data_IF_753814287413
#
_entry.id   IF_753814287413
#
_cell.length_a   1.000
_cell.length_b   1.000
_cell.length_c   1.000
_cell.angle_alpha   90.00
_cell.angle_beta   90.00
_cell.angle_gamma   90.00
#
_symmetry.space_group_name_H-M   'P 1'
#
loop_
_entity.id
_entity.type
_entity.pdbx_description
1 polymer ?
#
# COMPACT_ATOMS: atom_id res chain seq x y z
N UNK A 1 76.00 -14.68 27.34
CA UNK A 1 74.80 -14.77 27.83
C UNK A 1 74.29 -14.22 27.25
N UNK A 2 73.24 -14.48 26.26
CA UNK A 2 72.67 -13.98 25.14
C UNK A 2 71.08 -14.32 25.18
N UNK A 3 70.05 -13.44 25.45
CA UNK A 3 68.78 -14.27 25.50
C UNK A 3 67.96 -13.59 24.17
N UNK A 4 68.17 -14.77 23.39
CA UNK A 4 66.71 -14.56 22.02
C UNK A 4 65.55 -14.36 22.79
N UNK A 5 64.50 -13.46 21.91
CA UNK A 5 63.77 -12.95 21.81
C UNK A 5 62.94 -13.33 21.09
N UNK A 6 61.69 -14.58 21.39
CA UNK A 6 60.94 -14.71 20.45
C UNK A 6 59.84 -14.05 20.10
N UNK A 7 59.76 -13.81 19.20
CA UNK A 7 58.35 -12.74 18.74
C UNK A 7 57.10 -13.94 18.08
N UNK A 8 55.95 -13.46 18.98
CA UNK A 8 54.78 -13.81 18.72
C UNK A 8 54.43 -13.71 17.38
N UNK A 9 53.85 -15.10 16.52
CA UNK A 9 53.38 -15.23 15.21
C UNK A 9 51.88 -14.93 15.59
N UNK A 10 51.30 -13.83 15.35
CA UNK A 10 49.98 -13.91 15.38
C UNK A 10 49.65 -14.39 13.81
N UNK A 11 48.73 -15.17 14.13
CA UNK A 11 48.17 -15.90 13.00
C UNK A 11 46.57 -15.05 12.56
N UNK A 12 46.86 -14.06 11.35
CA UNK A 12 44.95 -13.81 11.07
C UNK A 12 44.15 -14.93 10.73
N UNK A 13 43.20 -15.21 11.53
CA UNK A 13 42.48 -15.93 10.25
C UNK A 13 41.27 -15.26 10.21
N UNK A 14 41.35 -15.53 8.93
CA UNK A 14 40.39 -14.43 7.61
C UNK A 14 39.33 -15.55 7.41
N UNK A 15 38.07 -15.31 8.29
CA UNK A 15 36.93 -16.24 8.51
C UNK A 15 35.90 -15.44 7.07
N UNK A 16 36.59 -15.78 6.14
CA UNK A 16 35.48 -15.39 4.83
C UNK A 16 33.65 -15.56 5.27
N UNK A 17 33.65 -13.90 5.27
CA UNK A 17 32.43 -13.34 5.19
C UNK A 17 31.57 -14.17 3.91
N UNK A 18 30.60 -15.18 3.94
CA UNK A 18 29.67 -15.89 3.54
C UNK A 18 28.42 -15.02 3.06
N UNK A 19 29.03 -14.44 1.71
CA UNK A 19 28.02 -13.45 1.41
C UNK A 19 26.69 -14.71 0.78
N UNK A 20 25.27 -14.45 1.68
CA UNK A 20 24.24 -15.12 1.85
C UNK A 20 23.91 -14.96 0.25
N UNK A 21 23.31 -15.62 -1.04
CA UNK A 21 22.99 -15.38 -1.75
C UNK A 21 21.59 -14.61 -1.95
N UNK A 22 21.18 -12.84 -1.82
CA UNK A 22 20.12 -12.36 -1.75
C UNK A 22 19.07 -13.57 -2.14
N UNK A 23 18.09 -13.49 -1.81
CA UNK A 23 16.94 -14.30 -2.84
C UNK A 23 16.01 -13.18 -4.07
N UNK A 24 16.74 -13.85 -4.90
CA UNK A 24 15.53 -12.62 -6.09
C UNK A 24 14.62 -12.99 -6.11
N UNK A 25 13.29 -11.59 -6.14
CA UNK A 25 12.10 -11.27 -6.00
C UNK A 25 11.58 -12.53 -7.47
N UNK A 26 10.62 -13.23 -7.29
CA UNK A 26 10.10 -13.85 -8.46
C UNK A 26 8.78 -13.09 -8.84
N UNK A 27 8.74 -12.85 -10.20
CA UNK A 27 7.46 -12.13 -10.26
C UNK A 27 6.90 -12.71 -11.81
N UNK A 28 5.98 -13.55 -11.50
CA UNK A 28 5.33 -14.40 -12.50
C UNK A 28 5.13 -13.54 -14.00
N UNK A 29 5.58 -13.86 -15.23
CA UNK A 29 4.96 -13.06 -16.48
C UNK A 29 3.80 -12.73 -16.50
N UNK A 30 2.90 -14.05 -16.10
CA UNK A 30 1.53 -14.06 -16.25
C UNK A 30 0.81 -12.58 -15.66
N UNK A 31 1.10 -12.29 -13.90
CA UNK A 31 0.94 -11.16 -13.01
C UNK A 31 1.46 -10.33 -13.65
N UNK A 32 2.76 -9.92 -14.09
CA UNK A 32 2.91 -8.43 -14.76
C UNK A 32 2.43 -8.22 -15.84
N UNK A 33 2.13 -9.24 -16.73
CA UNK A 33 1.28 -8.78 -18.22
C UNK A 33 -0.41 -8.04 -17.53
N UNK A 34 -0.94 -9.06 -16.59
CA UNK A 34 -2.21 -8.63 -16.18
C UNK A 34 -2.29 -6.73 -15.54
N UNK A 35 -1.12 -6.96 -14.68
CA UNK A 35 -0.96 -5.79 -13.74
C UNK A 35 0.07 -4.21 -14.66
N UNK A 36 0.36 -4.70 -15.80
CA UNK A 36 0.36 -3.98 -16.95
C UNK A 36 -0.91 -3.37 -17.35
N UNK A 37 -1.49 -4.45 -17.92
CA UNK A 37 -3.51 -4.39 -18.83
C UNK A 37 -3.52 -3.49 -17.47
N UNK A 38 -3.96 -3.19 -16.58
CA UNK A 38 -4.58 -2.87 -15.40
C UNK A 38 -4.22 -1.14 -15.53
N UNK A 39 -3.12 -1.02 -15.41
CA UNK A 39 -2.69 0.29 -15.47
C UNK A 39 -2.53 1.16 -17.24
N UNK A 40 -2.52 0.27 -18.02
CA UNK A 40 -3.01 0.60 -19.10
C UNK A 40 -4.22 0.99 -19.42
N UNK A 41 -5.76 0.04 -18.39
CA UNK A 41 -6.51 0.71 -18.80
C UNK A 41 -7.01 1.51 -17.59
N UNK A 42 -5.88 2.27 -16.91
CA UNK A 42 -6.68 2.77 -16.09
C UNK A 42 -6.15 4.31 -16.31
N UNK A 43 -4.69 4.45 -16.78
CA UNK A 43 -4.26 5.45 -17.22
C UNK A 43 -3.53 5.97 -18.65
N UNK A 44 -3.83 5.03 -19.19
CA UNK A 44 -2.65 4.61 -20.84
C UNK A 44 -1.41 5.03 -20.85
N UNK A 45 -1.20 6.05 -21.84
CA UNK A 45 0.35 6.36 -21.52
C UNK A 45 0.58 7.31 -20.34
N UNK A 46 -0.39 8.06 -20.05
CA UNK A 46 -0.26 8.97 -18.56
C UNK A 46 0.28 8.77 -17.70
N UNK A 47 1.66 9.24 -17.25
CA UNK A 47 1.94 9.13 -16.10
C UNK A 47 1.60 9.45 -14.77
N UNK A 48 1.08 8.90 -13.67
CA UNK A 48 0.31 9.74 -12.75
C UNK A 48 1.41 9.80 -11.55
N UNK A 49 1.49 10.94 -11.27
CA UNK A 49 2.51 11.42 -9.87
C UNK A 49 1.82 11.32 -8.89
N UNK A 50 0.75 12.44 -8.82
CA UNK A 50 -0.26 12.70 -7.89
C UNK A 50 -1.69 12.53 -8.26
N UNK A 51 -2.91 12.94 -7.06
CA UNK A 51 -3.93 12.54 -7.36
C UNK A 51 -4.64 13.41 -5.73
N UNK A 52 -5.40 14.12 -6.31
CA UNK A 52 -6.37 14.95 -5.49
C UNK A 52 -7.80 14.09 -5.58
N UNK A 53 -8.84 13.47 -4.71
CA UNK A 53 -10.21 13.27 -4.68
C UNK A 53 -10.58 14.20 -3.59
N UNK A 54 -11.85 14.68 -3.85
CA UNK A 54 -13.09 15.34 -3.23
C UNK A 54 -14.73 14.77 -3.27
N UNK A 55 -14.67 14.17 -2.03
CA UNK A 55 -16.42 13.80 -2.35
C UNK A 55 -17.12 14.14 -0.98
N UNK A 56 -17.83 13.03 -0.88
CA UNK A 56 -18.61 12.60 0.39
C UNK A 56 -18.53 11.48 1.29
N UNK A 57 -18.27 11.47 2.46
CA UNK A 57 -18.42 9.92 2.81
C UNK A 57 -19.37 9.67 3.91
N UNK A 58 -19.49 8.28 4.03
CA UNK A 58 -20.31 7.95 5.22
C UNK A 58 -19.52 6.77 6.16
N UNK A 59 -19.18 7.05 7.36
CA UNK A 59 -18.37 6.02 8.18
C UNK A 59 -19.32 5.69 9.14
N UNK A 60 -19.09 4.15 9.28
CA UNK A 60 -19.75 3.49 10.47
C UNK A 60 -18.36 2.67 11.03
N UNK A 61 -19.35 2.80 12.69
CA UNK A 61 -18.24 2.41 13.88
C UNK A 61 -19.19 1.94 14.72
N UNK A 62 -19.28 0.49 14.47
CA UNK A 62 -20.57 -0.26 15.39
C UNK A 62 -21.55 0.37 15.06
N UNK A 63 -22.57 1.18 16.39
CA UNK A 63 -23.69 1.32 15.94
C UNK A 63 -23.71 3.08 15.14
N UNK A 64 -22.13 3.76 15.35
CA UNK A 64 -22.43 5.00 15.04
C UNK A 64 -22.19 5.05 13.61
N UNK A 65 -23.28 5.98 13.29
CA UNK A 65 -23.01 6.07 11.72
C UNK A 65 -23.08 7.72 11.20
N UNK A 66 -21.59 8.17 10.81
CA UNK A 66 -21.73 9.88 10.37
C UNK A 66 -21.01 9.85 8.87
N UNK A 67 -21.88 11.36 8.14
CA UNK A 67 -21.80 11.15 7.15
C UNK A 67 -20.87 12.33 7.45
N UNK A 68 -20.26 13.16 5.93
CA UNK A 68 -20.04 14.16 5.91
C UNK A 68 -18.92 14.56 4.63
N UNK A 69 -17.59 15.23 4.24
CA UNK A 69 -16.90 15.19 3.52
C UNK A 69 -15.56 14.74 3.23
N UNK A 70 -14.80 14.23 2.11
CA UNK A 70 -13.84 13.93 2.23
C UNK A 70 -12.80 14.59 1.60
N UNK A 71 -11.51 14.99 2.11
CA UNK A 71 -10.05 15.34 0.95
C UNK A 71 -9.39 13.82 1.19
N UNK A 72 -9.16 13.37 -0.01
CA UNK A 72 -7.93 12.47 -0.49
C UNK A 72 -6.94 12.65 -0.87
N UNK A 73 -5.75 12.39 -0.95
CA UNK A 73 -4.54 13.26 -1.18
C UNK A 73 -3.32 12.11 -1.76
N UNK A 74 -2.59 11.70 -2.46
CA UNK A 74 -1.56 11.03 -3.10
C UNK A 74 -0.49 10.62 -3.74
N UNK A 75 0.21 11.00 -3.36
CA UNK A 75 1.69 11.50 -4.31
C UNK A 75 2.88 9.74 -3.99
N UNK A 76 3.07 9.47 -5.55
CA UNK A 76 3.56 8.97 -5.59
C UNK A 76 3.76 7.13 -5.13
N UNK A 77 2.48 7.29 -4.45
CA UNK A 77 2.16 5.36 -3.88
C UNK A 77 3.09 4.86 -2.16
N UNK A 78 3.67 5.97 -2.06
CA UNK A 78 4.09 6.47 -0.47
C UNK A 78 3.55 7.43 -0.01
N UNK A 79 2.79 8.43 -0.10
CA UNK A 79 2.38 9.25 0.57
C UNK A 79 1.13 9.33 0.11
N UNK A 80 -0.31 9.21 1.33
CA UNK A 80 -1.22 10.05 1.60
C UNK A 80 -2.03 10.57 2.59
N UNK A 81 -3.12 11.46 2.31
CA UNK A 81 -3.77 11.84 2.92
C UNK A 81 -4.97 11.46 3.38
N UNK A 82 -5.41 11.71 4.32
CA UNK A 82 -7.05 11.53 4.40
C UNK A 82 -7.77 12.30 5.36
N UNK A 83 -8.30 13.10 4.78
CA UNK A 83 -9.12 14.47 5.65
C UNK A 83 -11.02 14.09 5.48
N UNK A 84 -11.50 13.65 7.27
CA UNK A 84 -13.00 13.48 7.32
C UNK A 84 -13.32 14.64 7.59
N UNK A 85 -14.37 15.63 7.29
CA UNK A 85 -14.82 16.22 8.32
C UNK A 85 -16.26 15.92 8.08
N UNK A 86 -17.03 15.15 9.64
CA UNK A 86 -18.03 14.37 9.39
C UNK A 86 -19.10 15.18 10.71
N UNK A 87 -20.13 14.97 10.51
CA UNK A 87 -21.18 15.55 11.32
C UNK A 87 -20.74 16.06 13.30
N UNK A 88 -20.13 14.60 13.45
CA UNK A 88 -19.89 14.79 15.14
C UNK A 88 -17.98 14.84 15.13
N UNK A 89 -17.13 14.16 14.32
CA UNK A 89 -15.99 14.36 14.09
C UNK A 89 -15.39 14.53 13.25
N UNK A 90 -13.60 14.68 13.24
CA UNK A 90 -12.64 15.00 12.01
C UNK A 90 -12.00 13.81 12.21
N UNK A 91 -11.77 13.17 11.12
CA UNK A 91 -10.12 12.38 11.05
C UNK A 91 -9.57 12.75 10.45
N UNK A 92 -7.98 12.91 10.67
CA UNK A 92 -6.53 13.22 9.78
C UNK A 92 -5.68 12.17 9.72
N UNK A 93 -5.68 11.85 8.73
CA UNK A 93 -4.68 10.18 8.55
C UNK A 93 -3.77 10.94 7.71
N UNK A 94 -2.43 10.74 7.78
CA UNK A 94 -1.35 11.21 7.02
C UNK A 94 0.25 9.90 6.97
N UNK A 95 0.34 9.45 5.75
CA UNK A 95 1.14 8.39 5.64
C UNK A 95 2.23 9.19 4.38
N UNK A 96 3.66 8.90 4.77
CA UNK A 96 4.74 9.12 4.27
C UNK A 96 5.71 8.22 4.61
N UNK A 97 6.99 8.96 4.37
CA UNK A 97 8.39 8.37 4.12
C UNK A 97 8.94 9.44 5.12
N UNK A 98 9.87 8.67 6.29
CA UNK A 98 11.24 9.21 6.87
C UNK A 98 12.02 9.47 6.28
N UNK A 99 13.09 10.45 6.76
CA UNK A 99 14.27 11.02 6.07
C UNK A 99 15.38 10.00 5.75
N UNK A 100 15.23 8.65 6.04
CA UNK A 100 15.93 7.20 6.10
C UNK A 100 14.51 6.37 5.21
N UNK A 101 13.71 7.00 4.19
CA UNK A 101 12.87 6.29 3.61
C UNK A 101 12.00 5.19 4.10
N UNK A 102 12.07 5.21 5.35
CA UNK A 102 11.20 4.38 6.30
C UNK A 102 9.98 4.41 5.89
N UNK A 103 8.76 3.25 5.81
CA UNK A 103 7.44 4.19 5.75
C UNK A 103 6.75 4.39 7.74
N UNK A 104 5.96 5.54 6.97
CA UNK A 104 5.57 6.22 8.54
C UNK A 104 4.43 6.88 8.50
N UNK A 105 3.51 6.83 9.61
CA UNK A 105 2.78 7.92 9.36
C UNK A 105 1.96 8.00 11.11
N UNK A 106 1.23 8.99 10.89
CA UNK A 106 -0.13 9.23 11.73
C UNK A 106 -1.51 9.67 11.85
N UNK A 107 -1.91 9.40 12.63
CA UNK A 107 -3.74 10.03 12.93
C UNK A 107 -3.48 11.12 13.91
N UNK A 108 -4.91 12.02 13.74
CA UNK A 108 -4.66 13.17 14.59
C UNK A 108 -5.74 12.42 15.72
N UNK A 109 -5.90 12.16 17.30
CA UNK A 109 -6.76 11.83 17.81
C UNK A 109 -7.83 13.38 18.00
N UNK A 110 -8.55 13.12 18.82
CA UNK A 110 -9.55 13.78 19.49
C UNK A 110 -9.65 15.09 20.38
N UNK A 111 -8.60 15.16 20.73
CA UNK A 111 -7.95 15.96 21.52
C UNK A 111 -6.65 16.76 20.86
N UNK A 112 -6.79 16.74 19.41
CA UNK A 112 -5.79 16.77 17.95
C UNK A 112 -4.11 16.59 18.77
N UNK A 113 -3.89 15.66 19.73
CA UNK A 113 -2.73 15.19 19.76
C UNK A 113 -2.45 14.11 18.29
N UNK A 114 -1.53 14.33 17.33
CA UNK A 114 -0.62 13.04 16.98
C UNK A 114 -0.33 11.54 17.24
N UNK A 115 -1.30 10.69 16.94
CA UNK A 115 -0.63 9.17 17.45
C UNK A 115 -0.38 8.81 16.24
N UNK A 116 1.33 8.19 16.17
CA UNK A 116 1.94 7.30 15.54
C UNK A 116 1.42 5.89 14.96
N UNK A 117 1.22 5.52 13.87
CA UNK A 117 0.76 4.07 13.56
C UNK A 117 2.19 3.46 13.82
N UNK A 118 1.73 2.07 13.88
CA UNK A 118 2.85 1.14 14.25
C UNK A 118 3.25 0.96 12.90
N UNK A 119 4.81 0.64 12.99
CA UNK A 119 5.64 0.42 11.69
C UNK A 119 5.04 -0.52 10.56
N UNK A 120 5.00 -2.05 11.27
CA UNK A 120 4.00 -2.97 10.30
C UNK A 120 2.67 -2.39 10.03
N UNK A 121 1.95 -1.59 10.36
CA UNK A 121 0.98 -1.03 9.56
C UNK A 121 0.73 0.10 8.56
N UNK A 122 1.82 0.49 8.32
CA UNK A 122 2.76 1.26 7.22
C UNK A 122 2.88 0.69 5.93
N UNK A 123 3.18 -0.61 6.23
CA UNK A 123 3.78 -1.46 5.07
C UNK A 123 2.99 -2.21 3.82
N UNK A 124 2.17 -1.82 3.99
CA UNK A 124 0.77 -1.63 2.53
C UNK A 124 1.10 -0.56 1.92
N UNK A 125 0.16 -0.30 0.75
CA UNK A 125 0.06 0.66 0.15
C UNK A 125 -0.55 2.14 0.74
N UNK A 126 0.01 2.87 0.83
CA UNK A 126 -0.39 4.44 1.25
C UNK A 126 -1.41 5.00 0.69
N UNK A 127 -1.60 4.40 -0.65
CA UNK A 127 -2.49 5.58 -1.22
C UNK A 127 -3.63 4.77 -1.85
N UNK A 128 -3.99 3.66 -0.77
CA UNK A 128 -5.19 2.30 -0.76
C UNK A 128 -6.16 3.15 -1.81
N UNK A 129 -6.61 4.45 -1.71
CA UNK A 129 -7.64 4.77 -2.65
C UNK A 129 -7.35 4.86 -3.72
N UNK A 130 -6.32 4.76 -4.47
CA UNK A 130 -6.00 5.46 -5.52
C UNK A 130 -5.09 4.53 -6.40
N UNK A 131 -6.34 3.20 -7.02
CA UNK A 131 -5.25 2.28 -7.66
C UNK A 131 -4.08 2.73 -8.73
N UNK A 132 -4.25 3.79 -9.25
CA UNK A 132 -3.04 4.10 -10.25
C UNK A 132 -1.69 4.42 -9.44
N UNK A 133 -1.45 4.43 -8.12
CA UNK A 133 -0.92 4.61 -7.62
C UNK A 133 -0.03 3.37 -6.64
N UNK A 134 -0.51 2.12 -6.72
CA UNK A 134 -0.83 1.24 -6.18
C UNK A 134 0.65 0.09 -6.00
N UNK A 135 0.64 -0.62 -5.86
CA UNK A 135 1.87 -2.17 -6.49
C UNK A 135 1.37 -2.11 -7.88
N UNK A 136 0.36 -2.28 -8.22
CA UNK A 136 0.17 -2.44 -9.83
C UNK A 136 1.16 -1.10 -10.65
N UNK A 137 1.42 -0.22 -10.12
CA UNK A 137 2.99 1.15 -10.69
C UNK A 137 3.84 0.20 -10.23
N UNK A 138 4.21 -0.30 -9.48
CA UNK A 138 5.58 -0.59 -8.78
C UNK A 138 6.42 -1.40 -9.51
N UNK A 139 5.93 -2.57 -10.64
CA UNK A 139 6.55 -3.64 -10.97
C UNK A 139 7.86 -3.60 -11.84
N UNK A 140 8.16 -2.53 -11.82
CA UNK A 140 10.12 -2.14 -11.92
C UNK A 140 10.88 -1.99 -10.63
N UNK A 141 9.91 -2.23 -9.81
CA UNK A 141 10.66 -2.80 -8.26
C UNK A 141 11.56 -3.88 -8.56
N UNK A 142 12.73 -4.19 -8.11
CA UNK A 142 13.60 -5.80 -7.94
C UNK A 142 13.09 -6.25 -6.66
N UNK A 143 12.60 -5.72 -5.65
CA UNK A 143 12.16 -6.81 -4.60
C UNK A 143 10.85 -7.25 -4.27
N UNK A 144 9.80 -6.52 -5.57
CA UNK A 144 8.11 -6.67 -5.49
C UNK A 144 8.32 -8.60 -6.12
N UNK A 145 7.38 -9.20 -5.14
CA UNK A 145 6.72 -10.69 -5.63
C UNK A 145 5.76 -10.29 -6.28
N UNK A 146 5.39 -10.75 -7.08
CA UNK A 146 4.08 -10.53 -8.61
C UNK A 146 3.89 -11.78 -8.35
N UNK A 147 2.86 -12.90 -8.10
CA UNK A 147 2.12 -13.94 -8.21
C UNK A 147 0.70 -13.69 -8.81
N UNK A 148 0.72 -14.45 -9.99
CA UNK A 148 -0.80 -14.84 -10.28
C UNK A 148 -2.06 -15.82 -9.94
N UNK A 149 -2.77 -15.70 -8.81
CA UNK A 149 -3.25 -16.85 -8.27
C UNK A 149 -4.48 -17.56 -9.19
N UNK A 150 -5.13 -17.11 -9.94
CA UNK A 150 -6.02 -17.36 -10.88
C UNK A 150 -6.79 -16.39 -11.01
N UNK A 151 -8.09 -16.98 -12.00
CA UNK A 151 -9.00 -16.35 -11.89
C UNK A 151 -10.24 -17.03 -11.30
N UNK A 152 -11.09 -16.18 -10.81
CA UNK A 152 -11.99 -16.71 -9.47
C UNK A 152 -13.31 -15.69 -9.91
N UNK A 153 -14.51 -15.66 -9.20
CA UNK A 153 -15.82 -15.09 -9.09
C UNK A 153 -15.70 -14.17 -7.82
N UNK A 154 -16.36 -12.80 -8.04
CA UNK A 154 -16.66 -12.08 -6.75
C UNK A 154 -17.52 -11.15 -7.22
N UNK A 155 -18.85 -10.90 -6.80
CA UNK A 155 -19.88 -10.39 -6.55
C UNK A 155 -21.26 -10.83 -7.55
N UNK A 156 -20.64 -11.77 -8.38
CA UNK A 156 -21.03 -12.86 -10.01
C UNK A 156 -20.31 -12.26 -11.15
N UNK A 157 -19.45 -11.47 -10.67
CA UNK A 157 -18.35 -10.92 -12.00
C UNK A 157 -16.93 -12.21 -12.24
N UNK A 158 -16.49 -12.26 -12.98
CA UNK A 158 -15.17 -12.48 -12.94
C UNK A 158 -13.76 -12.17 -12.69
N UNK A 159 -13.10 -12.01 -12.11
CA UNK A 159 -12.02 -11.33 -11.73
C UNK A 159 -10.77 -12.59 -12.15
N UNK A 160 -9.22 -11.73 -12.48
CA UNK A 160 -8.32 -11.99 -12.50
C UNK A 160 -7.68 -11.55 -10.94
N UNK A 161 -7.09 -12.46 -10.24
CA UNK A 161 -6.75 -12.76 -8.36
C UNK A 161 -5.35 -12.60 -8.57
N UNK A 162 -4.44 -11.25 -8.43
CA UNK A 162 -2.94 -11.30 -8.19
C UNK A 162 -2.58 -11.01 -6.73
N UNK A 163 -1.74 -11.44 -6.56
CA UNK A 163 -0.51 -11.61 -4.80
C UNK A 163 0.60 -10.87 -5.25
N UNK A 164 0.40 -9.63 -4.60
CA UNK A 164 2.24 -9.02 -4.01
C UNK A 164 2.96 -9.02 -2.90
N UNK A 165 4.01 -9.00 -3.08
CA UNK A 165 4.62 -8.63 -1.96
C UNK A 165 6.08 -8.21 -1.80
N UNK A 166 6.11 -7.98 -0.86
CA UNK A 166 7.95 -6.98 -0.96
C UNK A 166 8.80 -7.88 -0.20
N UNK A 167 10.15 -8.70 -0.77
CA UNK A 167 11.10 -9.30 -0.39
C UNK A 167 12.30 -7.95 0.78
N UNK A 168 12.17 -8.89 2.25
CA UNK A 168 12.85 -7.86 2.69
C UNK A 168 14.61 -8.08 2.24
N UNK A 169 15.20 -6.44 2.97
CA UNK A 169 16.49 -6.56 2.07
C UNK A 169 17.56 -7.28 3.34
N UNK A 170 16.73 -8.08 4.22
CA UNK A 170 17.56 -8.64 5.31
C UNK A 170 16.84 -10.28 5.39
N UNK A 171 17.33 -11.36 6.26
CA UNK A 171 16.87 -12.47 5.84
C UNK A 171 15.47 -12.56 6.58
N UNK A 172 14.27 -12.88 6.11
CA UNK A 172 12.97 -13.58 6.33
C UNK A 172 12.82 -14.51 6.10
N UNK A 173 12.97 -15.34 7.18
CA UNK A 173 13.01 -17.06 7.27
C UNK A 173 11.56 -17.44 7.41
N UNK A 174 10.92 -16.75 7.61
CA UNK A 174 9.30 -16.96 8.18
C UNK A 174 8.65 -16.58 7.48
N UNK A 175 8.80 -15.63 6.52
CA UNK A 175 8.14 -15.08 5.44
C UNK A 175 7.33 -13.74 6.30
N UNK A 176 7.51 -13.69 7.92
CA UNK A 176 7.10 -11.81 8.41
C UNK A 176 6.92 -11.19 7.73
N UNK A 177 7.82 -10.41 7.48
CA UNK A 177 8.02 -8.92 6.20
C UNK A 177 6.95 -9.14 5.00
N UNK A 178 7.16 -10.49 4.55
CA UNK A 178 7.05 -10.28 3.05
C UNK A 178 4.76 -10.62 3.23
N UNK A 179 4.95 -11.19 4.72
CA UNK A 179 2.88 -10.97 4.59
C UNK A 179 2.64 -10.04 5.66
N UNK A 180 3.72 -9.25 6.11
CA UNK A 180 3.08 -7.65 6.69
C UNK A 180 3.08 -6.61 5.12
N UNK A 181 3.49 -6.83 3.83
CA UNK A 181 3.38 -6.51 2.43
C UNK A 181 2.59 -6.77 1.31
N UNK A 182 2.07 -8.10 2.43
CA UNK A 182 0.96 -8.56 1.44
C UNK A 182 -0.41 -8.14 0.89
N UNK A 183 -0.67 -7.80 -0.41
CA UNK A 183 -1.36 -7.41 -0.96
C UNK A 183 -1.90 -8.28 -1.98
N UNK A 184 -3.86 -8.54 -2.13
CA UNK A 184 -4.02 -9.58 -2.95
C UNK A 184 -4.55 -7.81 -3.88
N UNK A 185 -4.68 -8.26 -5.37
CA UNK A 185 -5.74 -7.11 -6.32
C UNK A 185 -6.05 -7.83 -7.39
N UNK A 186 -7.53 -7.76 -7.32
CA UNK A 186 -8.90 -8.37 -8.08
C UNK A 186 -9.13 -7.38 -9.01
N UNK A 187 -8.84 -8.04 -10.19
CA UNK A 187 -9.12 -7.19 -11.52
C UNK A 187 -10.22 -7.84 -12.21
N UNK A 188 -11.20 -6.66 -12.73
CA UNK A 188 -12.42 -7.31 -13.44
C UNK A 188 -11.67 -7.77 -14.86
N UNK A 189 -11.93 -9.29 -15.34
CA UNK A 189 -11.65 -10.16 -16.16
C UNK A 189 -11.72 -9.50 -17.70
N UNK A 190 -12.63 -8.82 -17.83
CA UNK A 190 -12.83 -8.14 -19.47
C UNK A 190 -12.56 -6.86 -19.54
N UNK A 191 -12.07 -5.93 -18.15
CA UNK A 191 -12.23 -4.48 -18.32
C UNK A 191 -10.43 -4.49 -17.54
N UNK A 192 -10.03 -5.19 -16.80
CA UNK A 192 -8.94 -5.37 -16.08
C UNK A 192 -8.94 -3.93 -15.49
N UNK A 193 -10.25 -3.10 -14.91
CA UNK A 193 -10.00 -2.50 -13.96
C UNK A 193 -9.79 -3.25 -12.47
N UNK A 194 -8.92 -3.16 -11.74
CA UNK A 194 -9.37 -2.86 -10.29
C UNK A 194 -10.92 -2.97 -9.57
N UNK A 195 -11.05 -3.82 -8.88
CA UNK A 195 -12.26 -4.22 -8.56
C UNK A 195 -12.29 -3.93 -7.19
N UNK A 196 -11.20 -4.72 -6.29
CA UNK A 196 -10.83 -4.92 -4.85
C UNK A 196 -9.28 -5.20 -4.74
N UNK A 197 -8.89 -4.19 -3.82
CA UNK A 197 -7.75 -4.72 -3.06
C UNK A 197 -7.78 -5.14 -1.42
N UNK A 198 -6.93 -6.71 -1.21
CA UNK A 198 -7.52 -6.93 0.05
C UNK A 198 -5.54 -6.89 0.32
N UNK A 199 -5.73 -6.34 2.30
CA UNK A 199 -4.20 -6.77 2.72
C UNK A 199 -4.76 -6.52 4.29
N UNK A 200 -3.70 -7.06 5.46
CA UNK A 200 -4.02 -7.17 6.43
C UNK A 200 -3.50 -5.92 7.28
N UNK A 201 -4.00 -5.24 7.99
CA UNK A 201 -4.15 -4.53 8.94
C UNK A 201 -3.87 -5.41 10.63
N UNK A 202 -2.75 -4.86 11.63
CA UNK A 202 -2.66 -5.70 12.79
C UNK A 202 -3.13 -4.36 13.58
N UNK A 203 -3.17 -5.41 15.12
CA UNK A 203 -3.23 -4.55 16.24
C UNK A 203 -2.06 -4.04 16.64
N UNK A 204 -1.81 -2.52 17.14
CA UNK A 204 -0.27 -2.15 17.19
C UNK A 204 0.67 -2.96 18.02
N UNK A 205 0.35 -3.50 19.18
CA UNK A 205 0.70 -4.19 19.91
C UNK A 205 1.20 -5.85 19.43
N UNK A 206 0.37 -6.14 18.65
CA UNK A 206 0.65 -7.67 17.72
C UNK A 206 0.82 -7.77 16.34
N UNK A 207 1.39 -7.48 15.51
CA UNK A 207 1.37 -7.74 14.26
C UNK A 207 1.38 -9.83 13.73
N UNK A 208 1.01 -10.36 14.59
CA UNK A 208 1.23 -11.75 14.09
C UNK A 208 -0.41 -11.59 14.15
N UNK A 209 -1.38 -10.99 14.48
CA UNK A 209 -2.76 -10.55 14.25
C UNK A 209 -3.02 -10.25 13.24
N UNK A 210 -3.93 -10.91 12.46
CA UNK A 210 -4.25 -10.38 10.91
C UNK A 210 -5.79 -9.93 11.21
N UNK A 211 -6.05 -8.62 10.70
CA UNK A 211 -7.08 -7.86 10.91
C UNK A 211 -7.81 -7.73 9.29
N UNK A 212 -8.34 -8.56 8.41
CA UNK A 212 -8.57 -8.30 6.98
C UNK A 212 -9.17 -6.58 6.61
N UNK A 213 -8.52 -6.08 6.01
CA UNK A 213 -9.22 -5.13 5.20
C UNK A 213 -8.89 -4.89 3.49
N UNK A 214 -10.22 -4.72 3.22
CA UNK A 214 -10.75 -4.74 1.77
C UNK A 214 -11.25 -3.33 1.29
N UNK A 215 -10.74 -2.87 0.05
CA UNK A 215 -11.19 -1.85 -0.66
C UNK A 215 -11.68 -2.38 -2.10
N UNK A 216 -12.72 -2.00 -1.88
CA UNK A 216 -13.64 -1.85 -3.35
C UNK A 216 -13.98 -1.01 -3.82
N UNK A 217 -13.31 -1.10 -5.21
CA UNK A 217 -13.81 0.04 -6.49
C UNK A 217 -14.51 -0.03 -7.25
N UNK A 218 -15.40 1.25 -7.64
CA UNK A 218 -16.42 1.23 -8.80
C UNK A 218 -16.81 2.29 -9.00
N UNK A 219 -17.33 2.44 -9.82
CA UNK A 219 -18.32 4.14 -10.74
C UNK A 219 -16.91 4.71 -11.12
N UNK A 220 -16.42 4.16 -11.80
CA UNK A 220 -15.02 4.71 -12.87
C UNK A 220 -15.74 5.19 -13.50
N UNK A 221 -14.66 6.61 -13.49
CA UNK A 221 -15.01 7.73 -14.55
C UNK A 221 -13.82 8.34 -15.19
N UNK A 222 -14.17 8.73 -16.69
CA UNK A 222 -12.90 9.73 -17.08
C UNK A 222 -12.50 10.69 -16.71
N UNK A 223 -11.03 11.64 -16.14
CA UNK A 223 -10.86 12.63 -15.60
C UNK A 223 -9.66 13.19 -16.43
N UNK A 224 -9.41 13.86 -17.44
CA UNK A 224 -8.45 13.87 -18.57
C UNK A 224 -7.84 12.70 -19.07
N UNK A 225 -8.61 11.80 -19.55
CA UNK A 225 -8.04 10.52 -19.89
C UNK A 225 -7.83 9.12 -18.86
N UNK A 226 -7.67 9.64 -17.63
CA UNK A 226 -7.49 8.61 -16.58
C UNK A 226 -8.64 8.47 -15.92
N UNK A 227 -9.14 6.66 -15.99
CA UNK A 227 -9.90 6.28 -15.11
C UNK A 227 -10.30 6.13 -13.75
N UNK A 228 -10.95 6.84 -13.02
CA UNK A 228 -10.78 6.72 -11.30
C UNK A 228 -12.16 6.54 -10.76
N UNK A 229 -11.96 5.42 -9.68
CA UNK A 229 -13.44 4.97 -8.83
C UNK A 229 -13.96 6.63 -8.83
N UNK A 230 -15.07 6.42 -8.85
CA UNK A 230 -16.04 7.89 -8.11
C UNK A 230 -16.80 6.93 -6.78
N UNK A 231 -16.88 5.23 -6.84
CA UNK A 231 -17.15 5.15 -5.50
C UNK A 231 -15.99 3.97 -4.87
N UNK A 232 -15.38 4.34 -3.62
CA UNK A 232 -14.68 3.78 -3.03
C UNK A 232 -15.12 3.40 -1.46
N UNK A 233 -15.03 1.82 -1.38
CA UNK A 233 -15.45 0.87 -0.13
C UNK A 233 -14.37 0.74 0.76
N UNK A 234 -14.25 1.08 2.01
CA UNK A 234 -13.33 0.06 3.00
C UNK A 234 -14.45 -1.08 3.95
N UNK A 235 -13.65 -1.89 3.89
CA UNK A 235 -14.37 -2.71 4.43
C UNK A 235 -13.36 -3.42 5.62
N UNK A 236 -13.74 -3.86 7.43
CA UNK A 236 -12.62 -4.31 7.50
C UNK A 236 -13.59 -5.26 8.49
N UNK A 237 -12.61 -6.79 8.14
CA UNK A 237 -13.28 -8.44 8.51
C UNK A 237 -15.08 -8.14 8.17
N UNK A 238 -15.04 -7.97 6.88
CA UNK A 238 -16.10 -8.00 6.18
C UNK A 238 -17.49 -6.96 6.51
N UNK A 239 -17.02 -5.82 7.04
CA UNK A 239 -17.90 -5.13 7.69
C UNK A 239 -17.37 -3.73 7.51
N UNK A 240 -18.17 -2.86 6.47
CA UNK A 240 -18.41 -1.56 6.12
C UNK A 240 -18.00 -0.46 6.99
N UNK A 241 -16.79 -0.31 6.96
CA UNK A 241 -16.51 0.80 7.65
C UNK A 241 -16.35 2.41 7.20
N UNK A 242 -16.32 2.48 5.72
CA UNK A 242 -15.99 3.57 5.07
C UNK A 242 -16.70 3.36 3.68
N UNK A 243 -17.60 4.33 3.05
CA UNK A 243 -18.76 4.46 1.90
C UNK A 243 -18.20 5.88 1.64
N UNK A 244 -17.52 6.19 0.34
CA UNK A 244 -16.89 7.41 -0.67
C UNK A 244 -17.17 7.41 -1.69
N UNK A 245 -18.15 8.42 -2.04
CA UNK A 245 -18.26 8.85 -3.46
C UNK A 245 -17.89 10.28 -3.57
N UNK A 246 -17.13 10.24 -4.34
CA UNK A 246 -16.26 10.83 -5.39
C UNK A 246 -16.78 11.72 -5.94
N UNK A 247 -17.07 13.10 -6.10
CA UNK A 247 -17.15 14.04 -6.55
C UNK A 247 -16.79 14.85 -7.82
N UNK A 248 -15.65 14.99 -7.35
CA UNK A 248 -14.08 15.97 -8.15
C UNK A 248 -12.82 14.95 -7.96
N UNK A 249 -12.20 14.58 -8.90
CA UNK A 249 -10.96 14.06 -8.87
C UNK A 249 -9.56 15.34 -9.71
N UNK A 250 -8.67 15.53 -9.23
CA UNK A 250 -7.25 16.68 -10.15
C UNK A 250 -6.24 15.29 -9.85
N UNK A 251 -5.51 15.69 -10.88
CA UNK A 251 -4.47 14.68 -11.42
C UNK A 251 -2.79 15.05 -11.42
N UNK A 252 -2.12 14.96 -11.17
CA UNK A 252 -1.02 15.53 -11.57
C UNK A 252 -0.56 16.96 -11.24
N UNK A 253 -1.07 17.76 -9.77
CA UNK A 253 -1.10 19.17 -9.54
C UNK A 253 -0.07 19.66 -8.85
N UNK A 254 1.11 18.51 -9.03
CA UNK A 254 2.48 18.95 -8.09
C UNK A 254 2.46 18.92 -6.89
N UNK A 255 1.75 18.18 -5.99
CA UNK A 255 2.07 17.43 -4.90
C UNK A 255 3.33 17.06 -4.65
N UNK A 256 3.80 18.12 -3.46
CA UNK A 256 5.17 17.30 -3.13
C UNK A 256 5.19 16.44 -1.48
N UNK A 257 6.26 15.98 -1.15
CA UNK A 257 6.16 15.40 0.47
C UNK A 257 6.14 16.43 1.27
N UNK A 258 6.22 17.18 0.91
CA UNK A 258 6.08 18.64 2.18
C UNK A 258 4.67 18.45 2.48
N UNK A 259 3.61 18.67 1.77
CA UNK A 259 1.65 18.34 1.99
C UNK A 259 1.79 17.34 2.39
N UNK A 260 2.43 16.45 2.73
CA UNK A 260 2.49 14.61 3.48
C UNK A 260 2.91 15.44 5.26
N UNK A 261 3.25 16.61 5.44
CA UNK A 261 4.38 16.67 7.06
C UNK A 261 3.56 16.50 8.15
#
# INVERSE_FOLDING_TARGET
>A
MTLKRLAPIFCLLLIPLSAYPQQAAVQSPQAVALAAQAIAALSGPTPINDMTLTGTATRTAGSDIESGTVVLEALAGSYSRMDLSLSNSTHHEVRNLSSNSVPQGYWIAPDGSPQPFSLHNCMTDAAWFAPQLTVLSRLSNPSLVASYVGQETRGGAAVQHLHFAVLSASPDPTGFFQGLTAEEVYLDATTFLPVAITFNAHPDNDANINISVEIDFSAYQAVNGVLVPFRIQKLINNGLVLDLTINSAKINQGLTAADFS
#
